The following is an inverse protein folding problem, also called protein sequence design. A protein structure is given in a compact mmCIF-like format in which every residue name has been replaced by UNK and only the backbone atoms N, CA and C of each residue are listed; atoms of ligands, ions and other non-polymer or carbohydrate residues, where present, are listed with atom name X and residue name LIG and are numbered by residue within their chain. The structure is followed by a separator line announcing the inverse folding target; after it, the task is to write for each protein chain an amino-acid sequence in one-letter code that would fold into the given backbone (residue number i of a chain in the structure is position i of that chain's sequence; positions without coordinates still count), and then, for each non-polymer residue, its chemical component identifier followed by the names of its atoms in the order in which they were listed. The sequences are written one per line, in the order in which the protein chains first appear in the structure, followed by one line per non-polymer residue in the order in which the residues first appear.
data_IF_371457811168
#
_entry.id   IF_371457811168
#
_cell.length_a   1.000
_cell.length_b   1.000
_cell.length_c   1.000
_cell.angle_alpha   90.00
_cell.angle_beta   90.00
_cell.angle_gamma   90.00
#
_symmetry.space_group_name_H-M   'P 1'
#
loop_
_entity.id
_entity.type
_entity.pdbx_description
1 polymer ?
#
# COMPACT_ATOMS: atom_id res chain seq x y z
N UNK A 1 27.68 -6.71 25.17
CA UNK A 1 27.33 -7.60 24.51
C UNK A 1 26.25 -8.49 24.56
N UNK A 2 26.07 -8.67 26.35
CA UNK A 2 25.06 -9.27 26.66
C UNK A 2 23.53 -8.63 26.84
N UNK A 3 23.61 -7.21 26.87
CA UNK A 3 22.40 -6.47 26.80
C UNK A 3 21.75 -6.28 25.45
N UNK A 4 22.57 -6.49 24.22
CA UNK A 4 22.72 -6.62 22.95
C UNK A 4 22.14 -7.86 22.55
N UNK A 5 22.52 -8.79 23.07
CA UNK A 5 21.78 -10.47 23.06
C UNK A 5 20.16 -10.16 23.77
N UNK A 6 20.36 -9.79 25.14
CA UNK A 6 18.86 -9.63 25.61
C UNK A 6 17.85 -8.98 24.80
N UNK A 7 18.34 -7.90 24.46
CA UNK A 7 17.39 -6.85 23.31
C UNK A 7 16.85 -7.76 22.81
N UNK A 8 17.68 -8.20 21.63
CA UNK A 8 17.04 -9.08 20.34
C UNK A 8 16.43 -10.41 20.91
N UNK A 9 17.15 -11.00 21.84
CA UNK A 9 16.06 -12.05 22.18
C UNK A 9 14.57 -11.44 22.96
N UNK A 10 14.58 -10.21 23.38
CA UNK A 10 13.63 -9.58 23.22
C UNK A 10 12.34 -9.44 21.93
N UNK A 11 13.06 -8.42 21.07
CA UNK A 11 12.60 -8.19 19.79
C UNK A 11 12.01 -9.76 19.25
N UNK A 12 12.81 -10.43 19.00
CA UNK A 12 12.36 -11.76 18.66
C UNK A 12 11.41 -12.44 19.44
N UNK A 13 10.79 -11.88 20.74
CA UNK A 13 9.79 -12.82 21.37
C UNK A 13 8.38 -12.07 20.65
N UNK A 14 8.77 -10.52 20.86
CA UNK A 14 8.29 -9.74 20.70
C UNK A 14 7.49 -9.80 19.81
N UNK A 15 8.26 -9.92 18.01
CA UNK A 15 8.07 -10.40 16.89
C UNK A 15 7.21 -11.36 16.61
N UNK A 16 7.57 -12.52 17.49
CA UNK A 16 7.23 -13.82 17.31
C UNK A 16 5.22 -13.90 18.31
N UNK A 17 5.39 -13.17 19.09
CA UNK A 17 4.14 -13.00 19.85
C UNK A 17 2.79 -12.20 19.02
N UNK A 18 3.99 -11.24 18.44
CA UNK A 18 2.70 -10.25 17.53
C UNK A 18 2.38 -11.01 16.18
N UNK A 19 2.83 -12.16 15.91
CA UNK A 19 2.85 -13.33 14.57
C UNK A 19 1.60 -13.95 15.01
N UNK A 20 1.77 -14.49 16.29
CA UNK A 20 1.02 -14.92 17.06
C UNK A 20 -0.64 -14.65 17.08
N UNK A 21 -0.65 -12.95 17.63
CA UNK A 21 -1.86 -12.90 17.80
C UNK A 21 -2.22 -12.29 16.87
N UNK A 22 -1.37 -11.99 15.57
CA UNK A 22 -2.10 -12.27 14.19
C UNK A 22 -3.04 -13.39 13.49
N UNK A 23 -1.83 -14.30 13.52
CA UNK A 23 -2.58 -15.82 13.35
C UNK A 23 -4.24 -16.33 14.22
N UNK A 24 -4.28 -16.07 15.52
CA UNK A 24 -5.32 -16.45 16.13
C UNK A 24 -6.45 -15.18 15.64
N UNK A 25 -6.02 -13.94 15.81
CA UNK A 25 -6.84 -13.13 15.00
C UNK A 25 -7.71 -13.71 13.77
N UNK A 26 -6.73 -13.92 12.58
CA UNK A 26 -7.08 -14.53 11.50
C UNK A 26 -7.69 -15.87 11.39
N UNK A 27 -7.85 -16.42 12.29
CA UNK A 27 -8.11 -17.88 12.85
C UNK A 27 -9.75 -17.47 13.25
N UNK A 28 -9.87 -17.22 14.12
CA UNK A 28 -10.63 -16.31 15.25
C UNK A 28 -11.87 -15.80 13.74
N UNK A 29 -11.14 -14.59 12.56
CA UNK A 29 -12.17 -14.34 11.61
C UNK A 29 -13.02 -15.16 10.66
N UNK A 30 -11.98 -16.49 10.93
CA UNK A 30 -12.03 -17.14 9.98
C UNK A 30 -13.05 -18.56 10.80
N UNK A 31 -13.78 -18.52 11.71
CA UNK A 31 -14.68 -18.66 12.52
C UNK A 31 -16.00 -17.89 12.45
N UNK A 32 -16.90 -18.96 12.47
CA UNK A 32 -18.29 -18.05 12.90
C UNK A 32 -19.15 -19.03 11.37
N UNK A 33 -20.42 -17.89 11.29
CA UNK A 33 -21.33 -18.11 10.27
C UNK A 33 -20.47 -18.40 9.26
N UNK A 34 -20.77 -19.52 8.31
CA UNK A 34 -20.64 -19.46 6.66
C UNK A 34 -21.26 -18.55 5.98
N UNK A 35 -20.80 -18.22 5.02
CA UNK A 35 -21.63 -17.52 4.21
C UNK A 35 -22.10 -18.10 3.33
N UNK A 36 -22.85 -17.68 2.31
CA UNK A 36 -23.74 -18.99 1.02
C UNK A 36 -22.76 -19.78 0.92
N UNK A 37 -23.78 -21.41 0.55
CA UNK A 37 -22.60 -22.43 0.10
C UNK A 37 -21.96 -22.17 -0.85
N UNK A 38 -22.65 -21.59 -2.07
CA UNK A 38 -22.41 -21.74 -3.16
C UNK A 38 -20.85 -20.69 -3.42
N UNK A 39 -21.13 -19.40 -2.24
CA UNK A 39 -19.49 -18.86 -2.68
C UNK A 39 -18.30 -19.80 -1.57
N UNK A 40 -18.74 -20.27 -0.41
CA UNK A 40 -17.95 -21.26 0.15
C UNK A 40 -17.28 -22.66 -0.57
N UNK A 41 -18.16 -22.90 -1.47
CA UNK A 41 -17.59 -24.13 -2.00
C UNK A 41 -17.07 -23.75 -3.33
N UNK A 42 -17.00 -22.72 -3.99
CA UNK A 42 -15.95 -22.35 -4.75
C UNK A 42 -14.84 -22.03 -4.16
N UNK A 43 -14.50 -21.14 -2.86
CA UNK A 43 -13.52 -20.83 -2.66
C UNK A 43 -12.64 -22.21 -1.95
N UNK A 44 -13.17 -23.11 -1.70
CA UNK A 44 -12.87 -24.62 -0.59
C UNK A 44 -12.23 -25.31 -1.97
N UNK A 45 -12.87 -25.44 -3.30
CA UNK A 45 -12.95 -25.86 -4.41
C UNK A 45 -11.43 -25.47 -4.84
N UNK A 46 -11.08 -24.34 -4.73
CA UNK A 46 -10.25 -23.92 -5.34
C UNK A 46 -8.63 -23.98 -4.68
N UNK A 47 -8.82 -23.76 -3.31
CA UNK A 47 -8.09 -24.54 -2.41
C UNK A 47 -7.67 -25.78 -2.33
N UNK A 48 -8.36 -26.81 -2.56
CA UNK A 48 -8.46 -28.10 -2.88
C UNK A 48 -7.33 -28.09 -4.21
N UNK A 49 -7.84 -27.47 -5.07
CA UNK A 49 -7.18 -27.67 -6.49
C UNK A 49 -5.52 -27.09 -6.57
N UNK A 50 -5.36 -26.14 -6.09
CA UNK A 50 -4.38 -25.59 -5.67
C UNK A 50 -3.22 -26.57 -4.36
N UNK A 51 -3.57 -27.29 -3.32
CA UNK A 51 -3.09 -27.88 -2.64
C UNK A 51 -2.46 -29.56 -3.22
N UNK A 52 -3.50 -29.96 -3.95
CA UNK A 52 -3.36 -31.13 -4.92
C UNK A 52 -2.34 -30.92 -6.08
N UNK A 53 -2.15 -29.23 -6.89
CA UNK A 53 -1.26 -29.38 -7.40
C UNK A 53 0.50 -28.94 -6.42
N UNK A 54 0.10 -28.61 -5.43
CA UNK A 54 1.25 -28.40 -4.31
C UNK A 54 1.54 -29.93 -4.19
N UNK A 55 0.85 -30.70 -4.21
CA UNK A 55 1.04 -31.98 -3.28
C UNK A 55 2.01 -32.65 -4.59
N UNK A 56 1.20 -32.60 -5.76
CA UNK A 56 1.74 -33.44 -7.13
C UNK A 56 3.20 -32.83 -7.54
N UNK A 57 3.42 -31.54 -7.49
CA UNK A 57 4.87 -30.90 -7.52
C UNK A 57 5.62 -31.18 -6.55
N UNK A 58 5.16 -31.25 -4.99
CA UNK A 58 6.16 -31.79 -4.35
C UNK A 58 6.96 -33.15 -4.42
N UNK A 59 5.80 -33.84 -4.73
CA UNK A 59 6.20 -35.11 -5.11
C UNK A 59 6.94 -35.54 -6.65
N UNK A 60 7.19 -35.00 -7.23
CA UNK A 60 7.57 -34.98 -8.44
C UNK A 60 9.35 -34.11 -8.14
N UNK A 61 9.25 -33.15 -7.38
CA UNK A 61 10.78 -32.81 -6.64
C UNK A 61 11.20 -33.43 -5.94
N UNK A 62 10.99 -34.37 -5.34
CA UNK A 62 11.47 -35.27 -3.98
C UNK A 62 12.84 -35.35 -4.72
N UNK A 63 13.13 -35.97 -5.83
CA UNK A 63 14.28 -36.18 -6.41
C UNK A 63 15.13 -35.31 -6.56
N UNK A 64 15.28 -33.91 -6.45
CA UNK A 64 16.39 -32.39 -6.17
C UNK A 64 17.14 -33.36 -4.51
N UNK A 65 18.12 -32.61 -5.25
CA UNK A 65 19.36 -32.71 -4.07
C UNK A 65 19.79 -31.45 -3.58
N UNK A 66 20.08 -30.79 -2.56
CA UNK A 66 21.11 -29.55 -1.80
C UNK A 66 20.13 -28.29 -2.29
N UNK A 67 20.70 -26.92 -2.56
CA UNK A 67 19.70 -26.13 -3.34
C UNK A 67 18.75 -26.21 -4.22
N UNK A 68 18.85 -27.25 -5.17
CA UNK A 68 17.52 -27.27 -5.98
C UNK A 68 16.45 -27.76 -5.48
N UNK A 69 16.24 -28.75 -4.54
CA UNK A 69 15.30 -28.99 -3.45
C UNK A 69 14.58 -27.45 -3.03
N UNK A 70 15.24 -26.52 -2.88
CA UNK A 70 14.69 -25.25 -2.14
C UNK A 70 14.22 -24.75 -3.39
N UNK A 71 14.71 -24.23 -4.21
CA UNK A 71 13.60 -24.38 -5.53
C UNK A 71 12.91 -24.68 -6.35
N UNK A 72 13.32 -25.94 -6.00
CA UNK A 72 11.75 -27.14 -6.37
C UNK A 72 10.66 -27.03 -5.76
N UNK A 73 10.57 -26.86 -4.41
CA UNK A 73 9.86 -26.22 -3.41
C UNK A 73 8.85 -25.38 -3.60
N UNK A 74 9.99 -23.89 -3.95
CA UNK A 74 10.11 -22.93 -4.61
C UNK A 74 8.61 -22.60 -5.56
N UNK A 75 9.08 -23.36 -6.42
CA UNK A 75 8.36 -23.59 -8.08
C UNK A 75 7.55 -24.42 -7.83
N UNK A 76 7.01 -25.18 -6.96
CA UNK A 76 5.60 -26.38 -6.36
C UNK A 76 4.54 -25.00 -5.49
N UNK A 77 5.45 -24.19 -5.20
CA UNK A 77 4.71 -23.52 -4.06
C UNK A 77 4.08 -22.29 -4.99
N UNK A 78 4.75 -21.92 -6.39
CA UNK A 78 4.17 -20.81 -7.10
C UNK A 78 3.10 -21.62 -8.13
N UNK A 79 3.73 -22.68 -8.50
CA UNK A 79 2.54 -23.25 -9.35
C UNK A 79 1.26 -23.52 -8.50
N UNK A 80 0.68 -23.61 -6.98
CA UNK A 80 -0.20 -24.22 -6.60
C UNK A 80 -0.82 -22.72 -6.26
N UNK A 81 -0.01 -21.91 -5.76
CA UNK A 81 -0.58 -20.03 -5.99
C UNK A 81 -1.08 -19.70 -7.05
N UNK A 82 -0.19 -20.00 -8.47
CA UNK A 82 -1.10 -19.81 -9.90
C UNK A 82 -2.15 -20.24 -10.21
N UNK A 83 -2.39 -22.10 -9.91
CA UNK A 83 -3.80 -22.63 -9.66
C UNK A 83 -4.36 -21.79 -8.90
N UNK A 84 -4.48 -21.80 -7.97
CA UNK A 84 -5.48 -20.76 -7.06
C UNK A 84 -5.91 -19.28 -7.76
N UNK A 85 -5.31 -19.00 -8.08
CA UNK A 85 -5.69 -17.07 -8.98
C UNK A 85 -6.42 -17.68 -10.01
N UNK A 86 -5.69 -18.78 -10.90
CA UNK A 86 -6.74 -18.64 -12.06
C UNK A 86 -8.52 -18.99 -11.59
N UNK A 87 -8.84 -19.13 -10.58
CA UNK A 87 -10.23 -19.77 -9.80
C UNK A 87 -10.43 -18.37 -9.03
N UNK A 88 -9.65 -17.63 -8.20
CA UNK A 88 -10.01 -16.71 -7.69
C UNK A 88 -10.81 -15.34 -8.34
N UNK A 89 -11.54 -14.67 -8.36
CA UNK A 89 -12.57 -13.59 -8.18
C UNK A 89 -12.03 -12.78 -7.66
N UNK A 90 -11.47 -11.19 -8.12
CA UNK A 90 -11.33 -10.77 -7.70
C UNK A 90 -12.70 -9.79 -7.25
N UNK A 91 -12.96 -9.72 -5.76
CA UNK A 91 -14.05 -8.73 -5.33
C UNK A 91 -13.85 -7.59 -4.97
N UNK A 92 -15.21 -7.38 -4.32
CA UNK A 92 -14.71 -5.89 -3.34
C UNK A 92 -14.08 -6.17 -1.82
N UNK A 93 -14.33 -7.24 -1.52
CA UNK A 93 -13.29 -7.96 -0.16
C UNK A 93 -12.05 -7.48 -0.62
N UNK A 94 -11.44 -8.58 -1.42
CA UNK A 94 -9.66 -8.10 -2.04
C UNK A 94 -9.23 -6.98 -1.91
N UNK A 95 -10.36 -6.05 -2.62
CA UNK A 95 -9.89 -4.32 -2.69
C UNK A 95 -9.85 -3.72 -1.72
N UNK A 96 -10.49 -3.90 -0.91
CA UNK A 96 -10.46 -3.08 0.72
C UNK A 96 -9.58 -3.93 1.20
N UNK A 97 -9.08 -4.79 1.54
CA UNK A 97 -8.08 -5.32 2.23
C UNK A 97 -7.13 -4.78 1.49
N UNK A 98 -6.25 -5.42 0.13
CA UNK A 98 -5.46 -4.36 -0.41
C UNK A 98 -5.33 -3.00 -0.03
N UNK A 99 -6.28 -2.53 0.09
CA UNK A 99 -6.32 -0.92 0.02
C UNK A 99 -5.59 -0.87 2.05
N UNK A 100 -6.22 -1.07 2.46
CA UNK A 100 -5.92 -1.22 3.74
C UNK A 100 -4.41 -1.98 3.83
N UNK A 101 -4.25 -2.92 3.80
CA UNK A 101 -2.68 -3.54 3.81
C UNK A 101 -1.72 -2.67 2.93
N UNK A 102 -1.93 -1.79 1.73
CA UNK A 102 -1.41 -1.29 1.30
C UNK A 102 -1.16 -0.10 1.53
N UNK A 103 -2.13 0.53 2.25
CA UNK A 103 -1.92 1.77 3.07
C UNK A 103 -0.79 1.84 4.28
N UNK A 104 -0.71 1.24 4.66
CA UNK A 104 -0.07 0.65 5.93
C UNK A 104 1.87 0.64 5.68
N UNK A 105 1.61 -0.69 4.54
CA UNK A 105 3.08 -1.09 3.86
C UNK A 105 3.62 -0.55 3.12
N UNK A 106 2.96 0.38 2.10
CA UNK A 106 3.66 1.56 1.56
C UNK A 106 4.52 2.70 2.22
N UNK A 107 3.63 2.78 3.38
CA UNK A 107 3.99 3.76 4.45
C UNK A 107 5.49 3.26 5.28
N UNK A 108 5.24 1.96 6.09
CA UNK A 108 6.12 1.67 6.24
C UNK A 108 7.73 1.20 5.66
N UNK A 109 7.48 1.00 4.25
CA UNK A 109 8.34 0.75 3.37
C UNK A 109 9.15 1.78 2.88
N UNK A 110 8.44 3.17 2.95
CA UNK A 110 8.87 4.63 2.80
C UNK A 110 9.64 5.39 4.21
N UNK A 111 9.29 4.71 5.27
CA UNK A 111 9.34 4.99 6.23
C UNK A 111 10.95 4.52 7.10
N UNK A 112 10.89 2.63 6.33
CA UNK A 112 12.14 2.21 6.30
C UNK A 112 13.09 2.71 5.71
N UNK A 113 12.80 2.90 4.43
CA UNK A 113 13.79 3.18 3.18
C UNK A 113 14.33 4.36 3.70
N UNK A 114 14.03 5.73 4.20
CA UNK A 114 14.00 6.89 4.38
C UNK A 114 15.41 7.08 5.49
N UNK A 115 14.61 6.21 6.94
CA UNK A 115 15.31 6.37 8.06
C UNK A 115 17.09 5.32 7.33
N UNK A 116 16.76 4.37 6.65
CA UNK A 116 18.24 4.05 6.04
C UNK A 116 18.95 4.71 4.81
N UNK A 117 18.48 5.78 4.26
CA UNK A 117 19.17 6.84 3.55
C UNK A 117 19.47 7.83 3.74
N UNK A 118 18.55 8.48 4.64
CA UNK A 118 18.30 9.80 4.84
C UNK A 118 18.60 10.38 6.37
N UNK A 119 18.98 9.00 7.37
CA UNK A 119 18.22 8.97 8.72
C UNK A 119 17.14 9.56 9.67
N UNK A 120 16.19 10.26 8.54
CA UNK A 120 15.06 10.99 9.05
C UNK A 120 14.17 10.03 9.48
N UNK A 121 13.17 10.93 10.11
CA UNK A 121 11.75 10.10 10.71
C UNK A 121 10.59 10.80 10.43
N UNK A 122 10.66 11.51 9.32
CA UNK A 122 9.19 12.16 8.52
C UNK A 122 8.22 11.11 8.43
N UNK A 123 7.14 11.80 9.04
CA UNK A 123 5.83 10.85 8.98
C UNK A 123 5.29 11.47 8.08
N UNK A 124 5.28 10.24 6.38
CA UNK A 124 4.37 9.93 5.34
C UNK A 124 2.72 10.06 4.92
N UNK A 125 2.59 10.38 6.42
CA UNK A 125 0.87 9.55 6.32
C UNK A 125 -0.08 10.50 5.98
N UNK A 126 -0.82 9.76 5.04
CA UNK A 126 -1.97 10.50 4.23
C UNK A 126 -3.25 10.63 4.91
N UNK A 127 -3.49 10.15 6.39
CA UNK A 127 -4.79 10.32 6.47
C UNK A 127 -4.50 10.35 8.37
N UNK A 128 -6.06 11.46 8.38
CA UNK A 128 -5.70 12.22 9.92
C UNK A 128 -5.77 11.42 11.11
N UNK A 129 -6.38 9.97 10.79
CA UNK A 129 -6.77 8.95 11.54
C UNK A 129 -5.38 7.86 11.22
N UNK A 130 -5.13 7.02 12.19
CA UNK A 130 -3.99 5.54 11.87
C UNK A 130 -2.52 5.78 11.18
N UNK A 131 -2.25 5.15 10.87
CA UNK A 131 -0.98 5.03 9.41
C UNK A 131 -1.43 4.43 8.52
N UNK A 132 -2.10 5.52 7.93
CA UNK A 132 -2.74 5.16 6.50
C UNK A 132 -2.50 6.15 5.84
N UNK A 133 -1.60 5.90 4.05
CA UNK A 133 -1.28 6.76 3.47
C UNK A 133 -2.56 6.16 1.59
N UNK A 134 -3.28 7.11 2.04
CA UNK A 134 -4.31 6.55 0.67
C UNK A 134 -3.54 6.30 -0.64
N UNK A 135 -2.97 7.14 -1.27
CA UNK A 135 -1.40 7.18 -2.18
C UNK A 135 -1.28 5.65 -2.38
N UNK A 136 -0.56 5.18 -1.13
CA UNK A 136 -0.26 3.52 -1.41
C UNK A 136 -1.38 2.70 -1.18
N UNK A 137 -2.27 2.65 -0.75
CA UNK A 137 -3.04 1.95 -0.58
C UNK A 137 -4.14 1.57 -2.04
N UNK A 138 -4.00 3.08 -2.71
CA UNK A 138 -4.58 3.22 -4.53
C UNK A 138 -3.49 2.48 -5.21
N UNK A 139 -2.20 2.68 -5.24
CA UNK A 139 -1.10 1.80 -5.83
C UNK A 139 -1.03 0.29 -5.56
N UNK A 140 -1.40 0.06 -4.57
CA UNK A 140 -1.48 -1.56 -4.44
C UNK A 140 -2.23 -2.06 -4.88
N UNK A 141 -4.22 -1.48 -5.01
CA UNK A 141 -4.96 -1.76 -5.72
C UNK A 141 -4.52 -1.56 -7.27
N UNK A 142 -4.22 -0.36 -7.59
CA UNK A 142 -4.42 -0.22 -9.22
C UNK A 142 -3.14 -1.45 -9.79
N UNK A 143 -2.29 -1.28 -8.93
CA UNK A 143 -0.72 -2.41 -9.34
C UNK A 143 -1.76 -4.25 -9.34
N UNK A 144 -2.35 -4.08 -8.49
CA UNK A 144 -3.19 -5.66 -8.19
C UNK A 144 -4.28 -5.73 -9.76
N UNK A 145 -5.12 -5.18 -9.44
CA UNK A 145 -5.83 -4.83 -10.99
C UNK A 145 -5.66 -5.09 -12.14
N UNK A 146 -4.45 -4.13 -12.32
CA UNK A 146 -3.63 -4.47 -13.64
C UNK A 146 -3.15 -5.60 -14.16
N UNK A 147 -2.16 -6.15 -12.90
CA UNK A 147 -1.65 -7.32 -13.19
C UNK A 147 -2.44 -8.11 -13.23
N UNK A 148 -3.34 -8.28 -12.66
CA UNK A 148 -4.00 -9.76 -12.61
C UNK A 148 -5.00 -9.71 -13.87
N UNK A 149 -5.70 -8.47 -14.01
CA UNK A 149 -5.97 -8.63 -15.55
C UNK A 149 -4.74 -8.67 -16.24
N UNK A 150 -3.53 -8.08 -16.37
CA UNK A 150 -2.41 -8.42 -17.23
C UNK A 150 -1.88 -10.42 -17.50
N UNK A 151 -2.41 -10.61 -16.57
CA UNK A 151 -1.84 -11.99 -16.09
C UNK A 151 -3.10 -12.96 -16.50
N UNK A 152 -4.01 -12.88 -16.38
CA UNK A 152 -5.28 -13.67 -17.13
C UNK A 152 -5.47 -13.51 -18.33
N UNK A 153 -4.54 -12.50 -19.07
CA UNK A 153 -4.38 -12.58 -20.65
C UNK A 153 -2.79 -12.73 -21.14
N UNK A 154 -2.27 -13.24 -20.16
CA UNK A 154 -1.00 -14.08 -20.77
C UNK A 154 0.21 -13.04 -21.20
N UNK A 155 0.28 -12.28 -20.32
CA UNK A 155 0.77 -11.10 -20.86
C UNK A 155 2.42 -11.10 -20.37
N UNK A 156 3.27 -11.07 -21.35
CA UNK A 156 4.71 -11.06 -21.38
C UNK A 156 5.40 -9.62 -20.26
N UNK A 157 6.38 -10.25 -19.59
CA UNK A 157 6.93 -9.24 -18.65
C UNK A 157 7.14 -8.04 -19.42
N UNK A 158 7.95 -7.92 -20.46
CA UNK A 158 8.14 -6.20 -21.07
C UNK A 158 6.53 -5.61 -21.29
N UNK A 159 5.38 -6.43 -21.58
CA UNK A 159 4.04 -5.57 -21.46
C UNK A 159 3.91 -5.69 -20.07
N UNK A 160 4.02 -6.60 -19.02
CA UNK A 160 3.77 -5.80 -17.81
C UNK A 160 4.74 -4.42 -17.28
N UNK A 161 5.72 -4.46 -17.95
CA UNK A 161 6.61 -3.43 -17.34
C UNK A 161 6.33 -2.13 -18.00
N UNK A 162 5.54 -1.95 -19.30
CA UNK A 162 5.39 -0.75 -20.32
C UNK A 162 4.14 -0.74 -19.43
N UNK A 163 2.92 -1.33 -19.11
CA UNK A 163 1.79 -1.03 -18.97
C UNK A 163 1.46 -0.56 -17.33
N UNK A 164 2.70 -1.05 -16.67
CA UNK A 164 2.91 -0.46 -14.97
C UNK A 164 3.73 0.75 -15.13
N UNK A 165 4.66 0.83 -16.48
CA UNK A 165 5.02 2.31 -16.38
C UNK A 165 4.48 3.49 -16.52
N UNK A 166 3.28 3.21 -17.70
CA UNK A 166 2.64 3.96 -18.10
C UNK A 166 1.16 4.21 -17.32
N UNK A 167 0.96 3.03 -16.08
CA UNK A 167 -0.29 3.52 -14.90
C UNK A 167 0.42 4.14 -14.09
N UNK A 168 1.59 3.78 -13.67
CA UNK A 168 2.24 4.35 -12.39
C UNK A 168 2.53 6.25 -12.65
N UNK A 169 3.02 6.32 -14.18
CA UNK A 169 3.43 8.22 -14.35
C UNK A 169 1.85 8.49 -14.13
N UNK A 170 0.80 7.85 -14.85
CA UNK A 170 -0.60 8.56 -14.84
C UNK A 170 -0.75 9.08 -13.34
N UNK A 171 -0.95 8.32 -12.35
CA UNK A 171 -1.14 8.16 -11.29
C UNK A 171 -0.38 9.50 -10.84
N UNK A 172 1.09 9.30 -10.84
CA UNK A 172 1.55 10.42 -10.25
C UNK A 172 1.22 11.60 -10.96
N UNK A 173 1.31 11.93 -12.08
CA UNK A 173 0.70 13.10 -12.94
C UNK A 173 -0.63 13.40 -12.19
N UNK A 174 -1.75 12.52 -12.25
CA UNK A 174 -3.06 13.02 -11.59
C UNK A 174 -2.89 13.45 -10.01
N UNK A 175 -2.33 12.31 -9.52
CA UNK A 175 -1.99 12.75 -7.71
C UNK A 175 -1.26 14.23 -7.52
N UNK A 176 -0.28 14.27 -8.73
CA UNK A 176 0.17 15.95 -8.25
C UNK A 176 0.06 16.56 -8.45
N UNK A 177 -1.11 16.80 -9.44
CA UNK A 177 -1.53 17.82 -10.76
C UNK A 177 -3.35 18.21 -9.48
N UNK A 178 -3.78 16.90 -9.28
CA UNK A 178 -4.87 17.45 -7.88
C UNK A 178 -4.50 18.02 -6.88
N UNK A 179 -3.20 17.43 -6.00
CA UNK A 179 -2.85 18.22 -4.97
C UNK A 179 -2.35 19.98 -5.37
N UNK A 180 -1.75 20.08 -5.94
CA UNK A 180 -1.34 21.54 -6.68
C UNK A 180 -2.60 22.33 -7.40
N UNK A 181 -3.59 21.87 -7.67
CA UNK A 181 -4.56 22.60 -7.92
C UNK A 181 -5.84 22.49 -7.27
N UNK A 182 -5.97 21.40 -6.39
CA UNK A 182 -7.42 21.75 -5.42
C UNK A 182 -6.85 22.21 -3.72
N UNK A 183 -5.38 21.58 -3.66
CA UNK A 183 -4.92 21.63 -1.75
C UNK A 183 -4.23 22.68 -1.94
N UNK A 184 -3.68 23.48 -3.08
CA UNK A 184 -2.33 24.60 -3.31
C UNK A 184 -1.21 23.30 -2.59
N UNK A 185 -1.31 22.18 -2.53
CA UNK A 185 -0.04 21.71 -1.99
C UNK A 185 0.70 21.22 -2.78
N UNK A 186 2.36 20.46 -1.94
CA UNK A 186 3.04 20.11 -3.05
C UNK A 186 3.95 19.01 -2.01
N UNK A 187 3.76 17.80 -2.29
CA UNK A 187 4.40 16.70 -1.65
C UNK A 187 5.57 16.24 -2.27
N UNK A 188 5.99 16.20 -3.34
CA UNK A 188 7.03 16.08 -4.71
C UNK A 188 7.10 17.11 -6.12
N UNK A 189 8.29 17.45 -6.41
CA UNK A 189 8.39 17.74 -7.59
C UNK A 189 9.93 17.37 -8.08
N UNK A 190 9.46 16.98 -9.26
CA UNK A 190 10.67 16.39 -10.17
C UNK A 190 11.45 17.79 -11.43
N UNK A 191 10.35 18.80 -11.53
CA UNK A 191 10.49 19.71 -12.49
C UNK A 191 12.09 20.32 -12.93
N UNK A 192 13.15 19.75 -11.66
CA UNK A 192 14.55 20.55 -12.14
C UNK A 192 15.36 18.91 -11.81
N UNK A 193 14.69 17.82 -12.51
CA UNK A 193 15.21 16.77 -12.55
C UNK A 193 16.00 16.75 -14.25
N UNK A 194 16.67 16.63 -14.60
CA UNK A 194 17.25 16.45 -15.82
C UNK A 194 16.37 15.36 -17.24
N UNK A 195 15.82 14.50 -16.63
CA UNK A 195 15.03 13.80 -16.87
C UNK A 195 13.40 13.74 -16.61
N UNK A 196 13.13 15.05 -16.36
CA UNK A 196 11.65 15.59 -16.02
C UNK A 196 10.64 15.52 -17.54
N UNK A 197 9.95 15.16 -17.18
CA UNK A 197 8.56 15.04 -18.35
C UNK A 197 7.70 16.04 -18.12
N UNK A 198 7.40 15.73 -16.92
CA UNK A 198 6.42 16.74 -16.06
C UNK A 198 7.34 17.61 -14.48
N UNK A 199 5.95 18.52 -13.98
CA UNK A 199 6.86 18.63 -12.30
C UNK A 199 6.46 17.03 -11.61
N UNK A 200 5.61 16.11 -12.17
CA UNK A 200 5.71 15.57 -11.46
C UNK A 200 5.98 13.87 -11.45
N UNK A 201 6.69 13.75 -12.99
CA UNK A 201 6.96 12.98 -13.81
C UNK A 201 8.22 12.60 -14.19
N UNK A 202 8.80 11.95 -14.12
CA UNK A 202 10.56 11.54 -14.55
C UNK A 202 10.92 9.83 -14.80
N UNK A 203 11.17 10.28 -16.24
CA UNK A 203 11.92 8.79 -16.55
C UNK A 203 12.28 7.95 -16.11
N UNK A 204 13.22 8.22 -14.81
CA UNK A 204 13.86 7.49 -13.96
C UNK A 204 12.32 6.64 -13.25
N UNK A 205 11.48 7.67 -12.32
CA UNK A 205 10.53 7.22 -12.00
C UNK A 205 9.47 6.08 -12.69
N UNK A 206 9.00 6.48 -14.14
CA UNK A 206 8.59 5.88 -15.03
C UNK A 206 8.95 4.30 -15.08
N UNK A 207 10.58 4.03 -15.21
CA UNK A 207 11.27 2.77 -15.32
C UNK A 207 11.19 2.55 -13.95
N UNK A 208 11.58 2.51 -12.39
CA UNK A 208 11.10 2.41 -11.48
C UNK A 208 9.57 1.68 -11.34
N UNK A 209 8.67 2.51 -11.94
CA UNK A 209 7.04 1.61 -11.58
C UNK A 209 6.91 0.54 -13.03
N UNK A 210 7.68 0.54 -13.29
CA UNK A 210 7.52 -0.73 -14.71
C UNK A 210 8.11 -1.75 -13.80
N UNK A 211 9.31 -1.20 -13.36
CA UNK A 211 9.93 -2.46 -12.18
C UNK A 211 9.12 -3.61 -11.51
N UNK A 212 8.72 -1.95 -10.49
CA UNK A 212 7.71 -2.59 -9.44
C UNK A 212 6.72 -3.09 -9.56
N UNK A 213 5.96 -2.87 -11.50
CA UNK A 213 4.88 -3.97 -11.74
C UNK A 213 4.93 -4.99 -12.25
N UNK A 214 6.80 -5.06 -12.38
CA UNK A 214 7.36 -6.49 -12.84
C UNK A 214 7.06 -7.32 -11.70
N UNK A 215 7.76 -6.90 -10.82
CA UNK A 215 8.20 -7.44 -9.11
C UNK A 215 6.48 -7.94 -8.27
N UNK A 216 5.84 -6.78 -8.98
CA UNK A 216 3.70 -6.71 -8.13
C UNK A 216 3.74 -8.38 -8.91
N UNK A 217 3.50 -8.09 -10.14
CA UNK A 217 2.76 -8.92 -11.15
C UNK A 217 3.23 -10.35 -10.58
N UNK A 218 4.67 -10.70 -10.79
CA UNK A 218 5.08 -12.18 -10.28
C UNK A 218 5.65 -12.73 -9.18
N UNK A 219 5.63 -11.75 -8.08
CA UNK A 219 6.14 -12.18 -6.58
C UNK A 219 5.03 -11.30 -5.51
N UNK A 220 4.85 -10.68 -5.43
CA UNK A 220 4.43 -10.03 -4.36
C UNK A 220 2.52 -9.98 -4.62
N UNK A 221 2.19 -9.91 -5.45
CA UNK A 221 0.01 -9.53 -6.26
C UNK A 221 -0.41 -11.55 -6.03
N UNK A 222 0.68 -12.48 -6.64
CA UNK A 222 0.21 -13.93 -6.04
C UNK A 222 0.02 -14.35 -4.85
N UNK A 223 1.30 -13.86 -4.03
CA UNK A 223 0.92 -14.51 -2.59
C UNK A 223 0.17 -13.94 -1.87
N UNK A 224 0.19 -12.40 -1.99
CA UNK A 224 -0.60 -11.97 -1.37
C UNK A 224 -2.16 -12.16 -1.36
N UNK A 225 -2.61 -12.37 -2.78
CA UNK A 225 -4.00 -12.46 -3.22
C UNK A 225 -4.29 -14.11 -2.65
N UNK A 226 -3.91 -14.91 -2.92
CA UNK A 226 -3.20 -16.26 -1.98
C UNK A 226 -3.85 -16.26 -0.37
N UNK A 227 -2.72 -15.18 0.34
CA UNK A 227 -2.95 -15.05 1.74
C UNK A 227 -4.21 -14.57 1.85
N UNK A 228 -4.97 -13.73 1.28
CA UNK A 228 -6.14 -12.91 1.71
C UNK A 228 -7.01 -13.95 1.10
N UNK A 229 -7.10 -14.94 0.32
CA UNK A 229 -7.91 -15.39 -0.44
C UNK A 229 -9.51 -15.16 -0.71
N UNK A 230 -10.46 -15.85 -0.71
CA UNK A 230 -11.94 -15.64 -0.62
C UNK A 230 -12.52 -15.60 0.57
N UNK A 231 -13.24 -14.73 1.17
CA UNK A 231 -13.90 -14.83 2.17
C UNK A 231 -14.99 -15.94 2.49
N UNK A 232 -14.93 -16.86 3.00
CA UNK A 232 -15.72 -17.85 3.49
C UNK A 232 -16.26 -17.68 4.92
N UNK A 233 -15.98 -16.24 5.59
CA UNK A 233 -17.03 -16.63 6.72
C UNK A 233 -17.93 -15.00 7.05
N UNK A 234 -18.65 -15.39 7.53
CA UNK A 234 -19.92 -14.09 8.13
C UNK A 234 -18.82 -13.02 8.61
N UNK A 235 -17.58 -13.17 9.80
CA UNK A 235 -16.86 -12.31 10.23
C UNK A 235 -15.71 -11.64 9.64
N UNK A 236 -15.28 -11.95 8.33
CA UNK A 236 -14.27 -11.49 7.71
C UNK A 236 -15.01 -11.00 6.84
N UNK A 237 -16.07 -10.83 6.45
CA UNK A 237 -16.75 -9.94 5.89
C UNK A 237 -17.72 -8.74 6.48
N UNK A 238 -17.96 -9.22 7.72
CA UNK A 238 -18.34 -7.81 8.71
C UNK A 238 -16.70 -7.11 8.76
N UNK A 239 -15.63 -7.50 9.24
CA UNK A 239 -14.54 -6.73 9.54
C UNK A 239 -14.17 -5.98 8.29
N UNK A 240 -14.27 -6.42 7.16
CA UNK A 240 -13.50 -5.79 5.72
C UNK A 240 -14.52 -4.27 5.77
N UNK A 241 -16.06 -4.56 5.86
CA UNK A 241 -16.88 -3.55 6.09
C UNK A 241 -16.69 -2.91 7.04
N UNK A 242 -16.23 -2.70 8.24
CA UNK A 242 -15.72 -2.22 9.14
C UNK A 242 -14.56 -1.34 8.73
N UNK A 243 -13.50 -1.80 8.15
CA UNK A 243 -12.47 -1.72 7.59
C UNK A 243 -12.76 -0.69 6.62
N UNK A 244 -13.46 -1.03 6.07
CA UNK A 244 -13.62 -0.03 4.62
C UNK A 244 -14.42 1.16 5.23
N UNK A 245 -15.67 1.11 6.39
CA UNK A 245 -16.16 2.44 7.08
C UNK A 245 -15.79 3.43 7.11
N UNK A 246 -14.10 2.91 7.90
CA UNK A 246 -13.55 3.30 8.98
C UNK A 246 -12.90 4.35 7.71
N UNK A 247 -12.14 3.92 6.82
CA UNK A 247 -11.37 4.41 6.30
C UNK A 247 -11.60 5.42 5.29
N UNK A 248 -13.05 5.38 4.91
CA UNK A 248 -14.21 6.59 4.16
C UNK A 248 -14.33 7.42 5.19
N UNK A 249 -14.73 7.35 6.46
CA UNK A 249 -14.95 8.26 7.46
C UNK A 249 -13.57 9.13 7.71
N UNK A 250 -12.61 8.36 7.66
CA UNK A 250 -11.37 8.76 7.50
C UNK A 250 -10.53 9.91 6.76
N UNK A 251 -11.03 9.89 5.82
CA UNK A 251 -10.66 10.26 3.82
C UNK A 251 -11.76 11.19 4.25
N UNK A 252 -12.58 11.54 4.31
CA UNK A 252 -14.04 12.39 4.61
C UNK A 252 -13.11 13.67 5.52
N UNK A 253 -12.89 12.97 6.84
CA UNK A 253 -12.36 13.97 7.65
C UNK A 253 -11.24 14.61 7.67
N UNK A 254 -10.34 13.81 6.44
CA UNK A 254 -8.83 14.21 6.38
C UNK A 254 -9.02 15.61 5.22
N UNK A 255 -10.51 14.93 4.50
CA UNK A 255 -10.22 16.19 3.30
C UNK A 255 -11.17 17.90 4.21
N UNK A 256 -11.97 17.48 5.40
CA UNK A 256 -12.38 18.70 5.89
C UNK A 256 -11.19 19.10 6.70
N UNK A 257 -10.54 18.76 7.34
CA UNK A 257 -9.57 19.28 7.81
C UNK A 257 -8.47 20.07 6.85
N UNK A 258 -8.12 19.43 5.87
CA UNK A 258 -7.78 20.11 4.78
C UNK A 258 -8.29 21.60 4.32
N UNK A 259 -9.82 21.85 3.95
CA UNK A 259 -10.51 22.36 3.58
C UNK A 259 -10.39 23.74 4.66
N UNK A 260 -10.73 23.16 5.80
CA UNK A 260 -10.61 24.09 7.28
C UNK A 260 -9.68 24.88 7.26
N UNK A 261 -8.21 24.20 6.90
CA UNK A 261 -7.48 25.19 6.73
C UNK A 261 -6.93 25.53 5.88
N UNK A 262 -7.48 25.50 4.99
CA UNK A 262 -7.31 26.90 3.69
C UNK A 262 -8.31 27.45 4.10
N UNK A 263 -9.04 27.64 4.26
CA UNK A 263 -10.50 28.70 5.05
C UNK A 263 -9.74 29.81 6.44
N UNK A 264 -8.89 28.50 6.97
CA UNK A 264 -8.04 29.70 8.25
C UNK A 264 -7.08 30.24 7.58
N UNK A 265 -6.63 30.04 6.27
CA UNK A 265 -5.42 30.56 5.95
C UNK A 265 -5.64 31.65 4.60
N UNK A 266 -7.19 31.58 4.61
CA UNK A 266 -7.87 32.94 4.13
C UNK A 266 -8.43 33.52 5.13
N UNK A 267 -8.53 33.27 6.62
CA UNK A 267 -9.07 33.97 7.46
C UNK A 267 -10.98 34.37 7.65
N UNK A 268 -11.25 33.37 6.98
CA UNK A 268 -13.00 32.75 7.30
C UNK A 268 -13.23 31.98 8.35
N UNK A 269 -13.73 32.69 9.36
CA UNK A 269 -13.97 32.04 10.98
C UNK A 269 -15.38 30.64 10.35
N UNK A 270 -15.37 29.72 11.02
CA UNK A 270 -16.02 28.42 10.86
C UNK A 270 -17.91 28.94 11.19
N UNK A 271 -18.34 28.63 10.16
CA UNK A 271 -20.03 28.70 9.92
C UNK A 271 -20.68 28.03 10.83
N UNK A 272 -20.16 26.83 11.64
CA UNK A 272 -20.79 26.02 12.37
C UNK A 272 -20.07 25.28 13.53
N UNK A 273 -20.74 24.97 14.65
CA UNK A 273 -20.56 24.22 15.46
C UNK A 273 -19.74 22.83 15.34
N UNK A 274 -19.74 22.13 13.79
CA UNK A 274 -18.92 20.88 13.94
C UNK A 274 -17.35 21.73 13.18
N UNK A 275 -17.63 22.73 12.21
CA UNK A 275 -15.92 23.33 11.97
C UNK A 275 -15.66 24.32 13.06
N UNK A 276 -16.53 24.47 14.06
CA UNK A 276 -15.64 24.99 15.29
C UNK A 276 -14.37 24.03 16.08
N UNK A 277 -15.57 22.70 16.10
CA UNK A 277 -15.02 21.43 16.56
C UNK A 277 -13.07 20.96 15.51
N UNK A 278 -13.47 21.03 14.26
CA UNK A 278 -12.31 20.66 13.54
C UNK A 278 -11.10 21.48 13.47
N UNK A 279 -12.05 23.04 13.88
CA UNK A 279 -10.64 23.77 14.40
C UNK A 279 -10.04 23.76 15.50
N UNK A 280 -10.53 23.39 16.56
CA UNK A 280 -10.38 23.45 18.05
C UNK A 280 -9.29 21.92 18.15
N UNK A 281 -9.66 20.73 17.60
CA UNK A 281 -9.16 19.08 17.48
C UNK A 281 -7.98 19.14 16.61
N UNK A 282 -7.87 19.88 15.24
CA UNK A 282 -7.19 19.87 14.07
C UNK A 282 -6.62 20.94 13.52
N UNK A 283 -5.93 21.59 14.63
CA UNK A 283 -5.46 22.73 14.33
C UNK A 283 -4.30 22.97 13.45
N UNK A 284 -3.66 24.29 12.84
CA UNK A 284 -2.79 24.21 12.27
C UNK A 284 -1.33 23.22 12.48
N UNK A 285 -0.96 23.30 13.98
CA UNK A 285 0.11 23.08 14.42
C UNK A 285 0.04 21.04 14.30
N UNK A 286 -1.70 20.57 14.58
CA UNK A 286 -1.85 19.20 14.24
C UNK A 286 -1.34 18.51 12.60
N UNK A 287 -1.40 19.70 11.66
CA UNK A 287 -1.69 19.33 10.44
C UNK A 287 -0.33 19.52 9.88
N UNK A 288 0.54 20.37 10.44
CA UNK A 288 1.91 20.68 10.03
C UNK A 288 2.32 19.21 10.69
N UNK A 289 2.37 19.19 12.31
CA UNK A 289 2.73 17.82 12.83
C UNK A 289 2.44 16.32 12.28
N UNK A 290 1.43 16.20 11.77
CA UNK A 290 1.58 14.73 11.02
C UNK A 290 1.53 14.26 9.47
N UNK A 291 1.40 16.10 8.83
CA UNK A 291 1.81 15.31 7.36
C UNK A 291 3.00 16.75 7.17
N UNK A 292 3.92 15.78 7.89
CA UNK A 292 5.58 16.62 7.91
C UNK A 292 5.91 16.84 6.40
N UNK A 293 5.65 16.21 5.64
CA UNK A 293 6.16 16.17 4.03
C UNK A 293 5.40 17.25 2.90
N UNK A 294 4.26 17.90 3.81
CA UNK A 294 3.31 18.80 3.10
C UNK A 294 3.64 20.11 2.79
N UNK A 295 3.97 20.87 1.68
CA UNK A 295 4.09 22.14 1.66
C UNK A 295 2.63 22.87 1.35
N UNK A 296 2.26 23.62 1.63
CA UNK A 296 0.69 24.39 1.41
C UNK A 296 1.19 25.80 1.71
N UNK A 297 0.47 26.41 0.70
CA UNK A 297 0.31 27.65 0.95
C UNK A 297 1.79 28.53 0.12
N UNK A 298 1.94 29.75 0.96
CA UNK A 298 3.56 29.88 0.82
C UNK A 298 4.84 29.30 0.65
N UNK A 299 4.63 28.77 1.70
CA UNK A 299 5.99 27.04 1.77
C UNK A 299 6.15 26.54 0.66
N UNK A 300 5.34 26.68 -0.28
CA UNK A 300 5.34 25.68 -1.90
C UNK A 300 6.54 26.39 -2.42
N UNK A 301 6.18 27.57 -2.62
CA UNK A 301 6.66 28.54 -3.37
C UNK A 301 8.30 29.26 -2.90
N UNK A 302 8.11 28.73 -1.57
CA UNK A 302 9.77 29.27 -1.06
C UNK A 302 10.77 28.86 -2.01
N UNK A 303 11.68 30.21 -2.20
CA UNK A 303 12.90 29.49 -3.34
C UNK A 303 13.94 30.04 -2.52
N UNK A 304 15.11 28.97 -1.81
CA UNK A 304 16.20 29.61 -1.36
C UNK A 304 16.79 30.69 -2.06
N UNK A 305 17.89 31.18 -1.94
CA UNK A 305 19.05 32.44 -2.58
C UNK A 305 19.56 32.19 -4.06
N UNK A 306 19.17 30.82 -4.12
CA UNK A 306 19.74 30.75 -5.49
C UNK A 306 18.41 30.59 -6.14
N UNK A 307 17.82 30.46 -5.77
CA UNK A 307 16.08 30.40 -6.73
C UNK A 307 15.83 29.15 -6.71
N UNK A 308 16.04 27.94 -5.77
CA UNK A 308 16.40 26.43 -5.54
C UNK A 308 14.66 26.13 -4.95
N UNK A 309 13.93 25.31 -4.45
CA UNK A 309 13.18 25.17 -3.42
C UNK A 309 13.97 24.64 -2.08
N UNK A 310 13.57 25.59 -1.10
CA UNK A 310 14.28 25.36 0.06
C UNK A 310 15.14 23.92 0.74
N UNK A 311 14.34 22.70 -0.12
CA UNK A 311 14.81 21.65 0.16
C UNK A 311 16.18 20.84 -0.73
N UNK A 312 16.74 22.11 -1.73
CA UNK A 312 17.75 21.29 -2.48
C UNK A 312 18.92 21.43 -2.21
N UNK A 313 18.89 20.67 -1.04
CA UNK A 313 20.14 19.72 -0.78
C UNK A 313 20.56 18.42 -1.89
N UNK A 314 21.51 18.92 -2.77
CA UNK A 314 22.43 18.30 -3.38
C UNK A 314 22.13 16.80 -2.81
N UNK A 315 21.14 15.82 -4.12
CA UNK A 315 21.68 14.33 -3.94
C UNK A 315 21.37 13.78 -2.47
N UNK A 316 20.16 14.02 -2.17
CA UNK A 316 18.86 13.05 -0.56
C UNK A 316 18.26 12.50 -1.94
#
# INVERSE_FOLDING_TARGET
MLFTVIFLIFLFLVARGFVRTVVFFWDWLSGGDRLPADHVERAEAALEESEDVLERELARAQGARGLGRLFARWRASNEAVDEYLDHLSLGWYQVVFLFFLGSMAGLLIEEVWMLLTAGLTESRVGLVWGPFSPLYGVGAVLLTVLCFHLRRHGARGWQVFLVSALVGGVLEQLTGWVMGTFFNAESWTYAYLPDAITPWVAWRFLAMWGLLGLVWCRAIMPRLLYQIGMPTARRQVVFVTLVALYLVADIVMTIVCFDRKVERDLGVPPANAFEQWVDTNYSDEFISKRFQNLKIGDERDKLDENGRPLEWEEGR
#
